data_IF_887949834896
#
_entry.id   IF_887949834896
#
_cell.length_a   1.000
_cell.length_b   1.000
_cell.length_c   1.000
_cell.angle_alpha   90.00
_cell.angle_beta   90.00
_cell.angle_gamma   90.00
#
_symmetry.space_group_name_H-M   'P 1'
#
loop_
_entity.id
_entity.type
_entity.pdbx_description
1 polymer ?
#
# COMPACT_ATOMS: atom_id res chain seq x y z
N UNK A 1 0.59 -36.62 -4.85
CA UNK A 1 -0.99 -36.57 -5.39
C UNK A 1 -0.62 -37.16 -6.96
N UNK A 2 -2.07 -37.54 -7.77
CA UNK A 2 -1.93 -38.50 -8.98
C UNK A 2 -2.22 -36.96 -9.52
N UNK A 3 -1.83 -37.19 -11.27
CA UNK A 3 -2.63 -36.76 -11.99
C UNK A 3 -4.46 -36.83 -11.92
N UNK A 4 -4.86 -38.20 -11.43
CA UNK A 4 -6.19 -38.31 -11.58
C UNK A 4 -6.99 -37.28 -10.60
N UNK A 5 -6.43 -36.88 -9.74
CA UNK A 5 -6.53 -36.34 -8.16
C UNK A 5 -6.79 -34.93 -9.01
N UNK A 6 -5.86 -34.24 -9.26
CA UNK A 6 -5.49 -33.17 -9.94
C UNK A 6 -6.70 -32.21 -10.86
N UNK A 7 -6.87 -33.54 -11.96
CA UNK A 7 -7.68 -33.22 -13.09
C UNK A 7 -9.43 -33.29 -12.55
N UNK A 8 -8.87 -34.10 -11.68
CA UNK A 8 -10.74 -33.65 -10.69
C UNK A 8 -10.77 -32.40 -9.58
N UNK A 9 -10.08 -32.03 -9.18
CA UNK A 9 -9.90 -30.71 -8.40
C UNK A 9 -10.24 -29.74 -9.52
N UNK A 10 -9.33 -29.93 -10.19
CA UNK A 10 -9.69 -28.76 -11.86
C UNK A 10 -10.92 -28.51 -12.40
N UNK A 11 -11.80 -29.58 -12.24
CA UNK A 11 -12.91 -29.90 -13.08
C UNK A 11 -14.10 -29.42 -12.26
N UNK A 12 -13.89 -29.69 -10.52
CA UNK A 12 -14.47 -29.26 -9.23
C UNK A 12 -14.45 -27.56 -8.91
N UNK A 13 -13.33 -26.89 -9.51
CA UNK A 13 -12.83 -25.91 -9.14
C UNK A 13 -13.56 -25.06 -10.28
N UNK A 14 -13.43 -25.22 -11.54
CA UNK A 14 -14.26 -25.16 -12.75
C UNK A 14 -15.91 -24.78 -12.62
N UNK A 15 -16.24 -25.90 -12.31
CA UNK A 15 -17.56 -26.23 -12.21
C UNK A 15 -18.10 -25.03 -10.94
N UNK A 16 -17.72 -25.11 -9.79
CA UNK A 16 -17.72 -24.20 -8.29
C UNK A 16 -17.37 -22.75 -8.83
N UNK A 17 -16.53 -22.43 -9.79
CA UNK A 17 -16.84 -20.53 -10.29
C UNK A 17 -17.80 -20.42 -11.22
N UNK A 18 -18.42 -21.45 -12.17
CA UNK A 18 -19.27 -21.53 -13.32
C UNK A 18 -20.97 -21.00 -12.54
N UNK A 19 -20.57 -21.42 -11.14
CA UNK A 19 -22.39 -21.32 -10.36
C UNK A 19 -21.88 -20.20 -9.59
N UNK A 20 -20.63 -20.04 -9.00
CA UNK A 20 -20.36 -18.53 -8.41
C UNK A 20 -20.84 -17.57 -9.13
N UNK A 21 -20.33 -17.49 -10.69
CA UNK A 21 -20.68 -16.20 -11.48
C UNK A 21 -21.97 -16.04 -12.56
N UNK A 22 -22.59 -17.75 -12.39
CA UNK A 22 -23.76 -17.82 -12.86
C UNK A 22 -25.30 -16.73 -12.10
N UNK A 23 -25.11 -16.20 -10.51
CA UNK A 23 -25.88 -15.82 -9.73
C UNK A 23 -24.95 -14.08 -10.06
N UNK A 24 -24.27 -13.75 -10.76
CA UNK A 24 -23.50 -12.68 -10.60
C UNK A 24 -24.05 -12.06 -12.04
N UNK A 25 -25.36 -11.18 -12.02
CA UNK A 25 -25.61 -10.24 -12.67
C UNK A 25 -24.91 -9.38 -13.88
N UNK A 26 -23.78 -9.17 -13.93
CA UNK A 26 -22.90 -8.04 -14.30
C UNK A 26 -23.12 -7.04 -14.88
N UNK A 27 -24.54 -7.79 -15.67
CA UNK A 27 -25.30 -6.49 -16.27
C UNK A 27 -25.89 -5.19 -15.61
N UNK A 28 -26.70 -5.19 -14.53
CA UNK A 28 -26.48 -4.42 -13.37
C UNK A 28 -25.46 -3.44 -12.95
N UNK A 29 -24.01 -4.57 -13.04
CA UNK A 29 -23.05 -3.71 -12.34
C UNK A 29 -22.60 -2.64 -14.08
N UNK A 30 -22.36 -3.16 -14.66
CA UNK A 30 -22.39 -2.52 -16.31
C UNK A 30 -23.54 -0.95 -16.22
N UNK A 31 -24.47 -1.62 -15.92
CA UNK A 31 -25.57 -0.62 -15.90
C UNK A 31 -25.14 1.21 -15.07
N UNK A 32 -24.87 0.61 -13.53
CA UNK A 32 -24.77 1.23 -12.56
C UNK A 32 -23.15 2.14 -13.32
N UNK A 33 -22.18 1.39 -13.48
CA UNK A 33 -20.78 1.90 -14.36
C UNK A 33 -21.49 2.81 -15.11
N UNK A 34 -22.18 2.88 -16.38
CA UNK A 34 -22.54 3.35 -17.55
C UNK A 34 -23.51 4.43 -17.19
N UNK A 35 -24.22 4.38 -16.38
CA UNK A 35 -25.40 5.45 -15.84
C UNK A 35 -24.13 6.26 -15.02
N UNK A 36 -22.91 6.37 -14.22
CA UNK A 36 -22.38 7.21 -13.35
C UNK A 36 -21.65 7.87 -14.68
N UNK A 37 -20.89 7.29 -15.53
CA UNK A 37 -20.17 7.89 -16.69
C UNK A 37 -20.65 9.09 -17.56
N UNK A 38 -22.27 8.42 -17.81
CA UNK A 38 -22.98 9.26 -18.94
C UNK A 38 -23.50 10.27 -18.11
N UNK A 39 -23.26 10.55 -16.47
CA UNK A 39 -23.59 11.52 -15.64
C UNK A 39 -22.48 12.59 -15.50
N UNK A 40 -21.29 12.19 -15.79
CA UNK A 40 -19.77 12.61 -15.45
C UNK A 40 -19.50 13.04 -16.88
N UNK A 41 -20.31 12.98 -17.85
CA UNK A 41 -19.63 12.97 -19.69
C UNK A 41 -20.67 14.65 -19.96
N UNK A 42 -21.72 14.77 -19.22
CA UNK A 42 -22.96 15.98 -19.59
C UNK A 42 -22.76 17.07 -19.11
N UNK A 43 -21.88 17.62 -18.60
CA UNK A 43 -21.40 18.76 -18.09
C UNK A 43 -22.35 20.31 -19.28
N UNK A 44 -23.18 20.42 -18.74
CA UNK A 44 -23.77 21.79 -18.99
C UNK A 44 -25.59 21.46 -19.13
N UNK A 45 -26.10 22.48 -18.16
CA UNK A 45 -27.67 23.61 -18.28
C UNK A 45 -28.69 22.43 -18.64
N UNK A 46 -29.42 22.22 -17.44
CA UNK A 46 -31.02 22.92 -17.89
C UNK A 46 -31.93 22.63 -16.76
N UNK A 47 -32.08 23.47 -15.54
CA UNK A 47 -33.41 23.99 -15.30
C UNK A 47 -34.36 23.19 -16.30
N UNK A 48 -34.97 22.15 -15.08
CA UNK A 48 -36.51 21.54 -16.02
C UNK A 48 -37.19 21.05 -15.02
N UNK A 49 -37.99 21.93 -14.22
CA UNK A 49 -39.09 21.69 -13.38
C UNK A 49 -39.82 20.50 -14.08
N UNK A 50 -40.45 19.89 -13.42
CA UNK A 50 -41.54 19.15 -13.87
C UNK A 50 -42.42 19.19 -12.57
N UNK A 51 -43.68 19.09 -13.17
CA UNK A 51 -44.81 19.30 -11.71
C UNK A 51 -45.07 18.03 -10.67
N UNK A 52 -44.88 18.75 -9.32
CA UNK A 52 -46.05 17.67 -8.92
C UNK A 52 -47.07 17.83 -8.85
N UNK A 53 -47.79 17.25 -8.92
CA UNK A 53 -49.69 17.22 -9.07
C UNK A 53 -49.83 17.77 -7.50
N UNK A 54 -50.61 19.20 -7.80
CA UNK A 54 -50.81 19.77 -6.28
C UNK A 54 -52.57 19.50 -6.82
N UNK A 55 -53.63 18.48 -5.75
CA UNK A 55 -55.02 19.02 -5.41
C UNK A 55 -54.53 18.70 -4.21
N UNK A 56 -54.14 19.38 -2.95
CA UNK A 56 -55.85 20.12 -2.09
C UNK A 56 -56.54 19.11 -1.09
N UNK A 57 -55.24 19.65 0.26
CA UNK A 57 -55.95 19.15 1.34
C UNK A 57 -55.74 20.85 2.39
N UNK A 58 -56.94 21.19 2.30
CA UNK A 58 -57.52 22.64 2.62
C UNK A 58 -58.48 22.19 3.63
N UNK A 59 -58.33 22.46 4.70
CA UNK A 59 -58.79 22.76 6.51
C UNK A 59 -58.32 22.10 7.37
N UNK A 60 -57.77 22.36 8.78
CA UNK A 60 -58.12 23.47 9.19
C UNK A 60 -56.81 23.50 10.41
N UNK A 61 -56.24 24.69 10.74
CA UNK A 61 -55.26 24.33 11.91
C UNK A 61 -55.81 24.53 13.08
N UNK A 62 -55.94 23.96 13.96
CA UNK A 62 -55.96 24.51 15.47
C UNK A 62 -55.41 23.11 16.62
N UNK A 63 -54.97 22.15 15.78
CA UNK A 63 -54.17 20.92 16.41
C UNK A 63 -53.20 20.44 16.71
N UNK A 64 -52.23 21.39 15.89
CA UNK A 64 -50.56 21.41 15.96
C UNK A 64 -49.73 21.21 17.18
N UNK A 65 -50.32 22.36 18.01
CA UNK A 65 -49.48 22.30 19.52
C UNK A 65 -49.77 21.24 19.96
N UNK A 66 -50.39 20.83 19.86
CA UNK A 66 -51.05 19.27 21.07
C UNK A 66 -50.44 17.90 20.26
N UNK A 67 -50.89 17.74 18.85
CA UNK A 67 -49.95 16.32 18.36
C UNK A 67 -48.26 16.68 18.54
N UNK A 68 -47.74 17.63 18.71
CA UNK A 68 -46.27 17.68 19.01
C UNK A 68 -46.16 17.54 20.15
N UNK A 69 -47.08 18.09 21.53
CA UNK A 69 -46.35 18.17 22.61
C UNK A 69 -46.57 16.90 23.19
N UNK A 70 -48.09 15.68 22.36
CA UNK A 70 -47.57 14.36 22.77
C UNK A 70 -46.87 13.25 22.04
N UNK A 71 -46.23 13.91 20.79
CA UNK A 71 -45.05 13.51 20.39
C UNK A 71 -43.89 13.30 21.39
N UNK A 72 -43.48 14.97 21.57
CA UNK A 72 -42.64 14.78 22.74
C UNK A 72 -42.46 13.70 23.97
N UNK A 73 -44.16 13.77 24.34
CA UNK A 73 -44.11 13.17 25.79
C UNK A 73 -43.95 11.37 25.29
N UNK A 74 -44.50 11.42 24.03
CA UNK A 74 -44.66 9.62 24.03
C UNK A 74 -42.88 9.11 23.78
N UNK A 75 -42.18 10.31 23.03
CA UNK A 75 -40.92 9.84 23.27
C UNK A 75 -39.67 10.29 24.55
N UNK A 76 -39.93 10.78 24.91
CA UNK A 76 -39.76 11.12 26.74
C UNK A 76 -40.28 9.70 27.14
N UNK A 77 -41.11 9.34 27.20
CA UNK A 77 -41.55 7.97 28.04
C UNK A 77 -40.83 6.84 27.34
N UNK A 78 -40.57 7.11 25.79
CA UNK A 78 -39.62 5.61 25.15
C UNK A 78 -38.17 5.81 25.38
N UNK A 79 -38.02 6.97 25.95
CA UNK A 79 -36.57 6.98 26.32
C UNK A 79 -36.33 6.97 27.64
N UNK A 80 -36.96 6.92 28.78
CA UNK A 80 -37.43 6.83 30.34
C UNK A 80 -37.72 5.69 30.49
N UNK A 81 -38.62 4.54 29.79
CA UNK A 81 -38.63 3.43 29.85
C UNK A 81 -37.53 2.40 29.09
N UNK A 82 -36.60 2.79 29.04
CA UNK A 82 -35.95 2.03 28.47
C UNK A 82 -35.78 1.16 26.98
N UNK A 83 -37.17 1.27 26.60
CA UNK A 83 -37.40 0.79 25.33
C UNK A 83 -36.37 1.15 24.07
N UNK A 84 -36.57 2.28 24.20
CA UNK A 84 -35.16 2.84 22.60
C UNK A 84 -34.24 3.45 23.67
N UNK A 85 -33.00 2.77 24.19
CA UNK A 85 -31.94 3.13 24.01
C UNK A 85 -31.70 3.55 22.72
N UNK A 86 -31.74 4.89 22.42
CA UNK A 86 -30.49 5.26 21.45
C UNK A 86 -29.15 5.24 21.78
N UNK A 87 -29.16 4.29 20.61
CA UNK A 87 -27.70 3.40 20.71
C UNK A 87 -26.39 4.21 19.88
N UNK A 88 -26.39 5.23 20.49
CA UNK A 88 -25.41 6.20 21.06
C UNK A 88 -24.29 5.06 20.24
N UNK A 89 -23.78 4.85 18.95
CA UNK A 89 -22.91 3.52 18.68
C UNK A 89 -22.17 5.05 18.99
N UNK A 90 -21.52 4.97 19.72
CA UNK A 90 -19.35 4.73 19.58
C UNK A 90 -19.48 3.78 19.74
N UNK A 91 -18.68 3.28 18.36
CA UNK A 91 -18.47 2.02 18.06
C UNK A 91 -17.40 1.96 18.80
N UNK A 92 -16.79 1.49 19.70
CA UNK A 92 -15.79 1.06 20.62
C UNK A 92 -15.79 -0.44 19.90
N UNK A 93 -14.92 -0.27 18.79
CA UNK A 93 -14.36 -1.64 17.97
C UNK A 93 -13.43 -1.89 18.82
N UNK A 94 -13.14 -3.06 19.06
CA UNK A 94 -12.70 -3.77 20.58
C UNK A 94 -10.86 -3.33 20.02
N UNK A 95 -10.54 -2.19 21.43
CA UNK A 95 -9.20 -2.13 20.88
C UNK A 95 -7.82 -3.13 20.59
N UNK A 96 -8.48 -4.68 20.47
CA UNK A 96 -7.51 -5.43 20.07
C UNK A 96 -8.01 -5.95 19.05
N UNK A 97 -8.38 -6.00 18.22
CA UNK A 97 -8.44 -6.36 17.31
C UNK A 97 -7.98 -5.85 15.57
N UNK A 98 -7.17 -6.27 14.93
CA UNK A 98 -6.94 -6.35 13.79
C UNK A 98 -7.66 -6.10 12.89
N UNK A 99 -7.46 -4.87 12.02
CA UNK A 99 -8.40 -4.14 10.61
C UNK A 99 -7.79 -5.19 9.65
N UNK A 100 -6.95 -5.95 9.23
CA UNK A 100 -6.13 -6.53 8.45
C UNK A 100 -5.33 -7.33 9.12
N UNK A 101 -4.90 -8.16 8.16
CA UNK A 101 -4.25 -9.75 8.80
C UNK A 101 -3.57 -10.83 7.47
N UNK A 102 -2.78 -10.76 7.05
CA UNK A 102 -1.94 -11.38 6.32
C UNK A 102 -0.89 -12.39 6.62
N UNK A 103 -1.37 -13.61 6.36
CA UNK A 103 -0.18 -14.65 6.35
C UNK A 103 1.10 -14.48 5.21
N UNK A 104 2.39 -14.75 6.14
CA UNK A 104 3.55 -14.38 4.77
C UNK A 104 4.30 -15.89 5.27
N UNK A 105 4.92 -16.15 3.83
CA UNK A 105 6.01 -17.84 4.26
C UNK A 105 7.41 -17.15 3.83
N UNK A 106 8.70 -17.11 5.09
CA UNK A 106 10.03 -16.44 4.91
C UNK A 106 11.17 -17.82 5.05
N UNK A 107 10.17 -19.03 5.62
CA UNK A 107 11.20 -20.18 5.20
C UNK A 107 11.15 -20.72 3.59
N UNK A 108 12.77 -21.22 3.75
CA UNK A 108 12.43 -22.32 2.01
C UNK A 108 11.81 -23.27 2.95
N UNK A 109 10.67 -24.32 2.37
CA UNK A 109 10.11 -25.67 2.92
C UNK A 109 11.00 -26.92 2.51
N UNK A 110 12.16 -26.80 2.08
CA UNK A 110 13.17 -27.69 1.76
C UNK A 110 14.17 -28.19 3.15
N UNK A 111 14.08 -27.42 4.26
CA UNK A 111 15.00 -27.29 5.63
C UNK A 111 14.20 -28.67 6.36
N UNK A 112 14.22 -29.56 6.04
CA UNK A 112 13.36 -30.81 7.01
C UNK A 112 13.93 -30.44 8.92
N UNK A 113 14.39 -29.39 9.07
CA UNK A 113 14.95 -29.37 10.58
C UNK A 113 14.26 -28.49 10.99
N UNK A 114 14.18 -27.17 10.07
CA UNK A 114 12.73 -26.41 10.58
C UNK A 114 11.53 -26.86 10.33
N UNK A 115 9.98 -26.68 11.76
CA UNK A 115 9.67 -26.82 11.27
C UNK A 115 8.38 -25.48 10.54
N UNK A 116 7.49 -25.84 9.91
CA UNK A 116 6.82 -24.71 8.89
C UNK A 116 6.75 -23.34 9.59
N UNK A 117 7.42 -22.42 10.02
CA UNK A 117 7.90 -21.25 10.20
C UNK A 117 6.42 -20.56 9.75
N UNK A 118 5.64 -19.90 10.51
CA UNK A 118 4.36 -19.40 9.64
C UNK A 118 4.95 -17.69 10.19
N UNK A 119 4.51 -17.03 9.13
CA UNK A 119 4.31 -15.27 10.32
C UNK A 119 3.46 -14.60 9.75
N UNK A 120 2.51 -13.77 11.11
CA UNK A 120 1.37 -13.07 10.50
C UNK A 120 1.65 -11.46 10.99
N UNK A 121 1.22 -10.90 9.59
CA UNK A 121 1.43 -9.37 9.87
C UNK A 121 0.24 -8.57 10.36
N UNK A 122 -0.26 -8.26 11.12
CA UNK A 122 -1.39 -7.52 11.59
C UNK A 122 -1.37 -6.43 11.51
N UNK A 123 -2.45 -5.65 11.47
CA UNK A 123 -2.74 -4.50 11.58
C UNK A 123 -3.61 -3.53 12.27
N UNK A 124 -3.05 -2.82 13.87
CA UNK A 124 -4.20 -2.76 14.65
C UNK A 124 -4.44 -1.55 14.48
N UNK A 125 -5.72 -1.38 14.99
CA UNK A 125 -5.99 0.73 14.90
C UNK A 125 -5.57 1.13 16.01
N UNK A 126 -4.86 2.09 16.03
CA UNK A 126 -4.44 2.94 17.31
C UNK A 126 -4.76 4.16 17.32
N UNK A 127 -6.17 4.87 18.20
CA UNK A 127 -6.48 6.09 18.39
C UNK A 127 -5.03 6.92 19.61
N UNK A 128 -4.78 7.93 18.72
CA UNK A 128 -4.00 8.33 19.86
C UNK A 128 -4.28 9.59 20.28
N UNK A 129 -4.03 10.05 21.49
CA UNK A 129 -4.44 11.32 22.49
C UNK A 129 -5.03 12.34 21.68
N UNK A 130 -6.02 13.44 21.75
CA UNK A 130 -5.57 14.42 21.28
C UNK A 130 -5.40 14.77 19.07
N UNK A 131 -5.60 13.32 18.73
CA UNK A 131 -5.67 13.32 17.56
C UNK A 131 -7.03 13.02 16.41
N UNK A 132 -7.54 13.41 15.97
CA UNK A 132 -8.88 13.11 14.90
C UNK A 132 -8.79 12.12 14.27
N UNK A 133 -7.75 11.69 13.41
CA UNK A 133 -6.83 10.87 12.46
C UNK A 133 -6.86 9.21 13.41
N UNK A 134 -7.39 8.36 12.87
CA UNK A 134 -6.57 7.19 13.41
C UNK A 134 -4.80 6.68 12.78
N UNK A 135 -4.94 5.84 13.65
CA UNK A 135 -3.16 5.74 13.25
C UNK A 135 -3.40 3.67 12.77
N UNK A 136 -2.52 3.26 12.29
CA UNK A 136 -2.13 2.04 12.30
C UNK A 136 -0.92 1.62 12.77
N UNK A 137 -0.87 0.42 13.87
CA UNK A 137 0.08 -0.22 14.13
C UNK A 137 0.13 -1.52 13.67
N UNK A 138 1.73 -1.63 12.97
CA UNK A 138 1.80 -3.02 12.30
C UNK A 138 2.28 -3.64 13.18
N UNK A 139 2.09 -5.08 13.15
CA UNK A 139 3.08 -6.33 14.84
C UNK A 139 3.17 -7.15 13.65
N UNK A 140 4.47 -7.79 12.98
CA UNK A 140 4.74 -9.31 12.79
C UNK A 140 5.14 -9.99 13.53
N UNK A 141 4.22 -10.67 13.60
CA UNK A 141 4.14 -12.07 15.12
C UNK A 141 5.02 -13.80 14.08
N UNK A 142 5.60 -14.14 14.51
CA UNK A 142 6.29 -15.30 14.16
C UNK A 142 5.47 -16.82 15.20
N UNK A 143 4.82 -17.00 14.55
CA UNK A 143 4.30 -18.11 15.05
C UNK A 143 5.06 -20.01 15.19
N UNK A 144 5.41 -20.32 16.12
CA UNK A 144 5.95 -21.81 16.86
C UNK A 144 5.12 -22.40 16.47
N UNK A 145 5.64 -23.83 16.19
CA UNK A 145 5.16 -24.90 15.72
C UNK A 145 4.16 -25.16 16.85
N UNK A 146 4.40 -24.88 18.56
CA UNK A 146 3.42 -25.29 19.50
C UNK A 146 2.66 -24.30 19.46
N UNK A 147 2.50 -23.59 18.56
CA UNK A 147 1.55 -22.25 18.45
C UNK A 147 1.90 -21.03 19.89
N UNK A 148 2.86 -20.85 20.01
CA UNK A 148 2.76 -19.89 21.19
C UNK A 148 3.74 -18.90 19.74
N UNK A 149 3.34 -17.32 19.77
CA UNK A 149 3.64 -16.20 19.23
C UNK A 149 4.63 -15.34 19.77
N UNK A 150 5.44 -15.09 19.29
CA UNK A 150 6.66 -13.64 19.34
C UNK A 150 5.86 -12.69 17.86
N UNK A 151 6.26 -11.33 19.23
CA UNK A 151 6.37 -10.74 18.08
C UNK A 151 7.46 -10.09 17.74
N UNK A 152 8.40 -10.29 15.94
CA UNK A 152 9.46 -9.92 15.99
C UNK A 152 9.46 -9.08 15.13
N UNK A 153 8.66 -7.96 14.52
CA UNK A 153 8.39 -6.63 14.21
C UNK A 153 7.18 -5.73 14.28
N UNK A 154 7.50 -4.42 14.66
CA UNK A 154 6.50 -3.99 15.02
C UNK A 154 6.89 -2.17 14.46
N UNK A 155 6.19 -1.58 13.96
CA UNK A 155 6.14 -0.09 13.20
C UNK A 155 5.20 0.71 13.09
N UNK A 156 5.04 2.09 13.42
CA UNK A 156 3.67 2.87 13.54
C UNK A 156 3.29 3.40 12.23
N UNK A 157 2.26 3.25 11.44
CA UNK A 157 1.79 4.30 10.28
C UNK A 157 0.67 5.49 10.70
N UNK A 158 0.99 7.06 10.74
CA UNK A 158 0.63 7.92 11.34
C UNK A 158 -0.70 7.86 10.58
N UNK A 159 -2.11 8.68 10.74
CA UNK A 159 -2.83 8.84 10.32
C UNK A 159 -3.28 7.98 8.96
N UNK A 160 -3.26 6.91 9.31
CA UNK A 160 -3.28 5.64 8.20
C UNK A 160 -4.77 4.97 8.66
N UNK A 161 -5.41 4.65 7.90
CA UNK A 161 -6.62 4.40 8.27
C UNK A 161 -7.17 2.20 6.71
N UNK A 162 -5.98 2.78 5.94
CA UNK A 162 -6.21 1.76 4.97
C UNK A 162 -4.96 0.66 4.25
N UNK A 163 -5.09 -0.38 4.99
CA UNK A 163 -3.61 -1.26 5.02
C UNK A 163 -3.78 -1.76 3.83
N UNK A 164 -2.71 -2.25 3.02
CA UNK A 164 -2.47 -2.65 1.79
C UNK A 164 -2.22 -4.28 1.94
N UNK A 165 -1.92 -4.66 0.95
CA UNK A 165 -1.16 -6.42 0.64
C UNK A 165 0.17 -6.64 1.23
N UNK A 166 0.78 -7.23 1.95
CA UNK A 166 1.73 -7.34 1.91
C UNK A 166 2.56 -7.99 1.10
N UNK A 167 3.76 -7.66 0.48
CA UNK A 167 4.54 -8.21 -0.59
C UNK A 167 6.16 -8.50 0.02
N UNK A 168 6.02 -9.94 -0.44
CA UNK A 168 7.38 -10.48 -0.05
C UNK A 168 8.30 -10.39 -1.49
N UNK A 169 9.59 -10.59 -1.46
CA UNK A 169 10.08 -10.35 -2.37
C UNK A 169 11.56 -11.12 -1.98
N UNK A 170 12.04 -12.22 -2.76
CA UNK A 170 13.00 -13.21 -3.25
C UNK A 170 14.29 -12.82 -3.26
N UNK A 171 15.36 -12.83 -2.68
CA UNK A 171 16.39 -12.48 -2.87
C UNK A 171 17.51 -13.41 -2.93
N UNK A 172 17.35 -13.85 -4.97
CA UNK A 172 17.93 -15.61 -4.86
C UNK A 172 19.30 -16.28 -4.49
N UNK A 173 20.43 -14.72 -3.92
CA UNK A 173 21.53 -15.05 -3.73
C UNK A 173 22.16 -14.82 -2.33
N UNK A 174 20.94 -14.63 -1.72
CA UNK A 174 21.66 -13.77 -0.17
C UNK A 174 20.63 -14.43 1.06
N UNK A 175 20.40 -16.24 0.76
CA UNK A 175 19.50 -16.32 2.01
C UNK A 175 18.74 -15.70 2.52
N UNK A 176 17.74 -14.58 1.62
CA UNK A 176 16.95 -13.60 2.50
C UNK A 176 15.91 -13.11 1.99
N UNK A 177 14.72 -12.60 2.59
CA UNK A 177 13.73 -11.77 1.53
C UNK A 177 13.34 -10.67 2.26
N UNK A 178 12.65 -9.83 1.65
CA UNK A 178 12.36 -8.28 1.35
C UNK A 178 11.17 -8.78 2.24
N UNK A 179 10.32 -7.72 2.64
CA UNK A 179 9.03 -7.50 3.10
C UNK A 179 8.39 -6.33 3.41
N UNK A 180 7.62 -6.05 1.73
CA UNK A 180 7.36 -4.49 1.29
C UNK A 180 5.70 -4.58 2.24
N UNK A 181 5.77 -3.59 3.37
CA UNK A 181 3.87 -3.12 3.94
C UNK A 181 3.81 -1.73 3.89
N UNK A 182 2.55 -1.65 3.55
CA UNK A 182 2.68 -0.34 2.90
C UNK A 182 0.89 -0.06 3.34
N UNK A 183 0.78 1.05 3.73
CA UNK A 183 -1.04 1.31 4.52
C UNK A 183 -1.17 2.80 3.80
N UNK A 184 -2.18 3.05 2.84
CA UNK A 184 -3.03 4.47 2.79
C UNK A 184 -3.63 4.84 3.53
N UNK A 185 -4.10 6.63 3.67
CA UNK A 185 -5.54 7.14 4.23
C UNK A 185 -6.10 6.90 3.12
N UNK A 186 -7.54 6.39 3.26
CA UNK A 186 -8.93 6.50 2.64
C UNK A 186 -9.06 7.19 1.72
N UNK A 187 -8.69 8.71 1.98
CA UNK A 187 -8.70 9.83 0.65
C UNK A 187 -7.85 9.64 0.32
N UNK A 188 -6.43 8.73 -0.14
CA UNK A 188 -5.55 8.38 -0.96
C UNK A 188 -4.58 10.14 -0.90
N UNK A 189 -4.71 10.41 -0.19
CA UNK A 189 -3.65 11.78 -0.19
C UNK A 189 -2.43 11.41 0.41
N UNK A 190 -2.19 10.51 1.09
CA UNK A 190 -0.68 10.12 1.33
C UNK A 190 -0.61 8.15 1.64
N UNK A 191 0.70 7.74 1.87
CA UNK A 191 0.70 6.44 1.88
C UNK A 191 2.05 6.26 2.94
N UNK A 192 2.15 5.43 3.77
CA UNK A 192 3.43 4.97 4.32
C UNK A 192 4.09 3.35 4.25
N UNK A 193 5.23 3.50 4.09
CA UNK A 193 5.67 2.32 3.53
C UNK A 193 7.20 1.91 4.35
N UNK A 194 7.37 0.47 4.78
CA UNK A 194 8.46 0.26 4.96
C UNK A 194 8.64 -1.00 4.02
N UNK A 195 9.75 -0.92 3.34
CA UNK A 195 10.69 -2.53 3.68
C UNK A 195 11.61 -2.77 4.49
N UNK A 196 11.16 -3.87 4.60
CA UNK A 196 11.62 -4.86 5.87
C UNK A 196 12.68 -6.19 5.17
N UNK A 197 13.69 -6.44 6.03
CA UNK A 197 14.82 -7.13 5.68
C UNK A 197 14.43 -8.82 6.74
N UNK A 198 14.14 -10.22 6.23
CA UNK A 198 14.38 -11.19 6.60
C UNK A 198 15.26 -11.73 5.86
N UNK A 199 16.91 -12.13 7.26
CA UNK A 199 17.61 -12.68 7.20
C UNK A 199 19.06 -13.62 8.38
N UNK A 200 19.01 -14.59 8.52
CA UNK A 200 19.57 -15.31 9.66
C UNK A 200 18.42 -14.77 10.88
N UNK A 201 17.26 -15.31 10.56
CA UNK A 201 16.41 -15.69 11.85
C UNK A 201 15.75 -13.84 12.23
N UNK A 202 16.20 -13.07 11.36
CA UNK A 202 16.30 -11.93 12.03
C UNK A 202 15.64 -10.91 11.39
N UNK A 203 14.96 -9.47 11.90
CA UNK A 203 14.43 -8.58 10.88
C UNK A 203 14.58 -7.43 11.58
N UNK A 204 14.96 -7.04 10.44
CA UNK A 204 15.01 -4.96 10.49
C UNK A 204 14.83 -4.47 9.22
N UNK A 205 14.34 -2.97 9.58
CA UNK A 205 13.98 -2.33 8.42
C UNK A 205 15.07 -2.10 7.47
N UNK A 206 14.78 -2.09 6.26
CA UNK A 206 15.71 -1.40 5.31
C UNK A 206 15.55 -0.16 4.80
N UNK A 207 14.35 0.14 4.67
CA UNK A 207 13.74 1.37 4.05
C UNK A 207 12.42 1.85 4.41
N UNK A 208 12.12 3.12 4.90
CA UNK A 208 11.25 3.12 5.59
C UNK A 208 10.59 4.53 4.41
N UNK A 209 9.19 5.17 4.35
CA UNK A 209 9.08 6.53 3.84
C UNK A 209 7.44 6.63 4.85
N UNK A 210 7.14 7.78 5.15
CA UNK A 210 6.47 8.29 6.05
C UNK A 210 5.44 9.64 5.14
N UNK A 211 4.22 9.77 4.71
CA UNK A 211 3.75 10.80 4.43
C UNK A 211 3.54 10.85 3.03
N UNK A 212 4.08 9.67 2.16
CA UNK A 212 4.40 9.88 0.39
C UNK A 212 3.21 10.62 -0.11
N UNK A 213 2.97 11.49 -0.71
CA UNK A 213 2.08 12.46 -1.13
C UNK A 213 1.72 11.68 -2.60
N UNK A 214 0.40 11.29 -2.69
CA UNK A 214 -0.40 10.76 -3.98
C UNK A 214 0.58 9.34 -4.24
N UNK A 215 0.80 8.76 -3.13
CA UNK A 215 1.79 7.37 -3.38
C UNK A 215 1.40 6.19 -4.18
N UNK A 216 1.85 5.64 -4.55
CA UNK A 216 1.60 4.41 -5.29
C UNK A 216 3.32 3.32 -5.24
N UNK A 217 2.91 2.35 -4.88
CA UNK A 217 3.85 1.33 -5.03
C UNK A 217 3.59 -0.19 -5.97
N UNK A 218 4.39 -0.66 -6.79
CA UNK A 218 4.37 -1.86 -7.46
C UNK A 218 5.46 -2.45 -6.84
N UNK A 219 5.40 -3.84 -6.94
CA UNK A 219 6.57 -4.96 -7.24
C UNK A 219 6.89 -5.37 -8.49
N UNK A 220 8.28 -5.31 -9.21
CA UNK A 220 8.56 -6.02 -10.22
C UNK A 220 9.57 -6.74 -10.60
N UNK A 221 9.73 -7.44 -10.79
CA UNK A 221 11.23 -8.06 -10.83
C UNK A 221 12.23 -8.34 -10.02
N UNK A 222 11.37 -7.77 -8.80
CA UNK A 222 12.32 -7.93 -7.04
C UNK A 222 12.78 -6.78 -7.16
N UNK A 223 12.12 -5.55 -7.76
CA UNK A 223 12.36 -4.24 -7.22
C UNK A 223 11.12 -3.06 -6.73
N UNK A 224 10.83 -2.65 -6.35
CA UNK A 224 9.69 -1.85 -5.21
C UNK A 224 9.74 -0.46 -6.56
N UNK A 225 8.49 0.14 -7.19
CA UNK A 225 8.46 1.04 -8.21
C UNK A 225 7.64 2.00 -7.30
N UNK A 226 8.58 2.83 -7.28
CA UNK A 226 7.27 3.86 -6.23
C UNK A 226 7.12 5.14 -7.47
N UNK A 227 6.12 5.66 -7.17
CA UNK A 227 5.40 7.00 -7.79
C UNK A 227 5.42 7.96 -6.39
N UNK A 228 5.14 9.26 -6.37
CA UNK A 228 4.61 10.81 -5.70
C UNK A 228 4.78 11.14 -6.32
N UNK A 229 3.70 12.30 -5.90
CA UNK A 229 3.72 13.63 -6.49
C UNK A 229 5.04 15.01 -6.19
N UNK A 230 4.96 15.69 -6.65
CA UNK A 230 6.29 16.75 -6.75
C UNK A 230 6.23 18.07 -6.08
N UNK A 231 4.91 18.16 -5.78
CA UNK A 231 4.14 19.85 -5.26
C UNK A 231 3.34 19.03 -3.73
N UNK A 232 4.07 18.49 -2.91
CA UNK A 232 3.71 18.39 -1.55
C UNK A 232 2.31 18.97 -0.97
N UNK A 233 1.36 20.19 -1.80
CA UNK A 233 0.37 20.83 -1.87
C UNK A 233 -1.05 20.09 -2.66
N UNK A 234 -1.83 19.08 -2.49
CA UNK A 234 -3.14 18.31 -2.52
C UNK A 234 -3.29 19.10 -3.60
N UNK A 235 -2.87 18.30 -4.84
CA UNK A 235 -3.31 19.10 -5.97
C UNK A 235 -4.95 18.64 -6.28
N UNK A 236 -5.27 19.18 -6.34
CA UNK A 236 -7.08 19.16 -7.00
C UNK A 236 -7.08 19.00 -8.63
N UNK A 237 -6.65 17.76 -8.80
CA UNK A 237 -5.87 17.44 -9.97
C UNK A 237 -7.04 17.77 -11.31
N UNK A 238 -7.33 18.71 -11.09
CA UNK A 238 -8.77 19.03 -12.21
C UNK A 238 -7.69 20.20 -13.01
N UNK A 239 -6.43 20.56 -12.63
CA UNK A 239 -6.16 22.06 -14.10
C UNK A 239 -4.51 21.78 -14.55
N UNK A 240 -3.92 20.47 -14.51
CA UNK A 240 -2.88 20.68 -15.30
C UNK A 240 -2.90 19.15 -16.48
N UNK A 241 -2.88 20.48 -17.74
CA UNK A 241 -2.45 19.38 -19.24
C UNK A 241 -1.55 18.97 -19.16
N UNK A 242 -0.61 18.35 -18.58
CA UNK A 242 0.22 17.23 -18.04
C UNK A 242 0.24 16.37 -17.25
N UNK A 243 -0.45 15.02 -16.92
CA UNK A 243 -0.64 14.69 -15.50
C UNK A 243 0.88 14.00 -14.81
N UNK A 244 1.78 14.09 -16.20
CA UNK A 244 3.01 13.10 -15.51
C UNK A 244 4.43 14.36 -15.40
N UNK A 245 3.89 15.38 -15.33
CA UNK A 245 4.94 16.88 -15.19
C UNK A 245 5.26 16.97 -13.69
N UNK A 246 4.07 16.67 -12.61
CA UNK A 246 4.34 16.93 -11.20
C UNK A 246 4.51 15.72 -10.54
N UNK A 247 5.04 13.95 -11.77
CA UNK A 247 5.20 13.07 -10.57
C UNK A 247 6.65 12.79 -10.88
N UNK A 248 7.07 12.19 -9.60
CA UNK A 248 8.40 11.74 -9.55
C UNK A 248 8.25 9.46 -9.16
N UNK A 249 8.86 9.06 -10.46
CA UNK A 249 8.90 7.81 -10.84
C UNK A 249 10.24 7.22 -9.75
N UNK A 250 10.74 6.34 -8.94
CA UNK A 250 11.62 5.84 -8.62
C UNK A 250 11.88 4.34 -8.22
N UNK A 251 12.57 3.43 -8.71
CA UNK A 251 12.91 2.30 -8.96
C UNK A 251 13.95 2.17 -7.56
N UNK A 252 12.97 1.81 -6.13
CA UNK A 252 13.56 1.37 -5.49
C UNK A 252 14.50 -0.31 -5.22
N UNK A 253 15.93 -0.33 -5.84
CA UNK A 253 17.03 -1.71 -5.75
C UNK A 253 17.34 -2.10 -4.45
N UNK A 254 16.86 -2.59 -4.16
CA UNK A 254 17.47 -3.47 -2.94
C UNK A 254 19.09 -3.89 -3.07
N UNK A 255 19.70 -4.11 -2.31
CA UNK A 255 21.20 -4.05 -2.64
C UNK A 255 21.80 -5.08 -1.25
N UNK A 256 22.56 -5.95 -1.15
CA UNK A 256 23.33 -6.61 0.04
C UNK A 256 24.60 -6.55 0.13
N UNK A 257 24.91 -6.41 1.17
CA UNK A 257 26.86 -7.07 1.08
C UNK A 257 27.08 -8.25 1.71
N UNK A 258 27.37 -9.49 1.09
CA UNK A 258 27.63 -10.59 1.76
C UNK A 258 28.89 -10.74 2.89
N UNK A 259 29.43 -11.84 3.56
CA UNK A 259 30.17 -11.48 4.60
C UNK A 259 31.76 -11.28 3.88
N UNK A 260 32.22 -11.68 2.63
CA UNK A 260 33.21 -11.17 2.27
C UNK A 260 33.15 -10.24 1.43
N UNK A 261 32.39 -9.34 1.58
CA UNK A 261 31.64 -8.13 1.12
C UNK A 261 31.72 -7.93 -0.80
N UNK A 262 31.04 -9.62 -1.09
CA UNK A 262 30.33 -9.43 -2.16
C UNK A 262 28.86 -8.59 -2.19
N UNK A 263 28.72 -8.10 -3.43
CA UNK A 263 27.83 -7.12 -3.55
C UNK A 263 26.32 -8.18 -4.48
N UNK A 264 24.96 -8.31 -3.74
CA UNK A 264 24.41 -8.60 -4.56
C UNK A 264 22.96 -7.89 -5.05
N UNK A 265 22.03 -8.09 -5.92
CA UNK A 265 21.05 -7.44 -6.44
C UNK A 265 20.07 -8.27 -6.91
N UNK A 266 18.86 -7.71 -6.65
CA UNK A 266 17.65 -8.35 -7.39
C UNK A 266 17.45 -8.79 -8.44
N UNK A 267 18.26 -7.71 -9.33
CA UNK A 267 17.99 -7.81 -10.32
C UNK A 267 19.44 -7.33 -11.40
N UNK A 268 19.45 -7.88 -12.37
CA UNK A 268 20.79 -7.32 -13.16
C UNK A 268 20.84 -6.31 -14.45
N UNK A 269 19.24 -5.97 -14.88
CA UNK A 269 19.03 -5.09 -15.71
C UNK A 269 17.87 -4.50 -15.07
N UNK A 270 17.43 -3.28 -14.99
CA UNK A 270 16.71 -2.07 -15.19
C UNK A 270 16.28 -1.68 -16.41
N UNK A 271 14.86 -1.05 -16.65
CA UNK A 271 14.34 -0.49 -17.94
C UNK A 271 14.13 1.01 -16.71
N UNK A 272 14.94 2.54 -17.42
CA UNK A 272 13.92 3.68 -17.12
C UNK A 272 13.59 4.16 -18.19
N UNK A 273 13.03 5.45 -17.53
CA UNK A 273 12.87 6.64 -18.21
C UNK A 273 13.70 7.83 -17.99
N UNK A 274 13.76 8.63 -19.01
CA UNK A 274 14.88 10.27 -18.59
C UNK A 274 13.47 10.59 -17.74
N UNK A 275 14.27 11.18 -17.04
CA UNK A 275 13.99 11.92 -15.40
C UNK A 275 13.54 10.89 -14.47
N UNK A 276 13.83 9.98 -14.43
CA UNK A 276 13.22 8.59 -13.61
C UNK A 276 14.37 8.68 -12.32
N UNK A 277 14.33 8.38 -11.25
CA UNK A 277 14.58 8.18 -10.23
C UNK A 277 15.31 6.38 -9.73
N UNK A 278 16.20 6.20 -9.19
CA UNK A 278 17.35 4.87 -9.39
C UNK A 278 17.48 5.10 -7.79
N UNK A 279 16.80 4.55 -6.54
CA UNK A 279 17.35 4.61 -5.43
C UNK A 279 17.70 3.14 -5.11
N UNK A 280 19.29 3.28 -4.60
CA UNK A 280 19.92 1.86 -3.87
C UNK A 280 19.31 2.04 -2.53
N UNK A 281 19.07 1.05 -2.30
CA UNK A 281 18.56 1.08 -0.73
C UNK A 281 19.54 -0.97 0.13
N UNK A 282 20.22 -0.50 0.72
CA UNK A 282 21.24 -1.50 1.53
C UNK A 282 21.79 -1.53 3.02
N UNK A 283 22.38 -2.40 2.98
CA UNK A 283 23.14 -2.60 4.76
C UNK A 283 24.67 -1.55 4.88
N UNK A 284 24.20 -0.06 3.73
CA UNK A 284 25.62 0.55 3.91
C UNK A 284 26.00 1.52 5.11
N UNK A 285 26.09 0.59 5.99
CA UNK A 285 26.17 1.11 7.79
C UNK A 285 27.50 1.51 7.70
N UNK A 286 28.31 1.62 6.72
CA UNK A 286 29.38 1.53 6.94
C UNK A 286 30.53 2.71 5.71
N UNK A 287 29.35 3.27 4.86
CA UNK A 287 29.65 3.77 3.29
C UNK A 287 30.94 3.37 2.85
N UNK A 288 30.84 1.33 2.46
CA UNK A 288 31.84 0.67 1.88
C UNK A 288 31.52 0.82 0.67
N UNK A 289 30.69 1.29 0.61
CA UNK A 289 29.89 1.02 -1.12
C UNK A 289 30.16 2.66 -2.00
N UNK A 290 31.07 2.39 -3.23
CA UNK A 290 31.16 3.40 -3.93
C UNK A 290 30.14 2.87 -5.35
N UNK A 291 29.46 4.56 -5.80
CA UNK A 291 28.61 4.36 -6.64
C UNK A 291 29.00 4.89 -7.96
N UNK A 292 29.36 4.70 -8.80
CA UNK A 292 29.16 5.44 -10.37
C UNK A 292 28.98 5.02 -11.43
N UNK A 293 28.14 6.02 -12.71
CA UNK A 293 28.03 5.73 -14.08
C UNK A 293 29.61 5.48 -14.99
N UNK A 294 29.16 4.32 -15.47
CA UNK A 294 30.38 4.31 -16.40
C UNK A 294 29.99 5.26 -17.45
N UNK A 295 28.97 5.81 -18.08
CA UNK A 295 28.95 6.38 -19.42
C UNK A 295 28.57 8.11 -18.78
N UNK A 296 28.28 8.10 -17.65
CA UNK A 296 27.92 10.00 -16.73
C UNK A 296 26.53 10.21 -17.31
N UNK A 297 26.02 9.03 -18.14
CA UNK A 297 24.19 9.53 -18.06
C UNK A 297 23.17 9.17 -17.37
N UNK A 298 23.87 8.49 -16.09
CA UNK A 298 23.18 8.41 -14.74
C UNK A 298 23.48 9.28 -13.57
N UNK A 299 23.16 10.24 -13.33
CA UNK A 299 23.39 11.13 -12.22
C UNK A 299 23.03 11.18 -10.77
N UNK A 300 24.10 10.95 -10.23
CA UNK A 300 23.72 10.94 -8.35
C UNK A 300 23.41 12.51 -8.04
N UNK A 301 21.95 12.59 -7.09
CA UNK A 301 20.87 13.47 -6.95
C UNK A 301 21.64 14.05 -5.80
N UNK A 302 22.17 14.82 -5.57
CA UNK A 302 22.84 15.64 -4.34
C UNK A 302 21.75 15.76 -3.17
N UNK A 303 22.17 15.33 -1.59
CA UNK A 303 21.40 15.04 -0.85
C UNK A 303 20.21 16.53 -0.48
N UNK A 304 20.69 17.89 -0.48
CA UNK A 304 20.03 18.97 -1.19
C UNK A 304 18.19 18.86 -1.85
N UNK A 305 18.40 18.19 -2.67
CA UNK A 305 17.69 17.86 -3.70
C UNK A 305 16.96 16.75 -3.86
N UNK A 306 17.29 15.65 -3.09
CA UNK A 306 16.43 14.32 -2.83
C UNK A 306 15.23 14.46 -2.19
N UNK A 307 14.37 13.76 -2.50
CA UNK A 307 12.53 13.56 -1.60
C UNK A 307 12.78 12.99 -0.96
N UNK A 308 14.25 12.06 -0.14
CA UNK A 308 14.16 11.11 0.67
C UNK A 308 14.85 11.43 2.09
N UNK A 309 15.33 12.61 1.91
CA UNK A 309 16.19 12.86 3.71
C UNK A 309 17.61 12.60 3.42
N UNK A 310 18.16 13.15 4.47
CA UNK A 310 19.47 12.99 4.35
C UNK A 310 19.99 11.37 5.22
N UNK A 311 19.34 10.84 5.45
CA UNK A 311 20.42 9.92 5.83
C UNK A 311 19.89 8.26 5.27
N UNK A 312 19.61 8.34 3.96
CA UNK A 312 18.73 6.90 3.97
C UNK A 312 18.49 6.16 2.26
N UNK A 313 19.68 6.95 1.65
CA UNK A 313 19.59 6.01 0.55
C UNK A 313 20.07 6.52 -0.77
N UNK A 314 21.00 5.78 -1.78
CA UNK A 314 21.71 6.92 -2.55
C UNK A 314 20.77 6.72 -3.89
N UNK A 315 20.68 7.89 -4.46
CA UNK A 315 19.59 8.17 -5.26
C UNK A 315 20.34 8.89 -6.56
N UNK A 316 20.37 8.10 -7.73
CA UNK A 316 20.56 8.24 -8.84
C UNK A 316 19.23 8.79 -10.12
N UNK A 317 20.09 9.86 -10.69
CA UNK A 317 18.57 9.88 -11.85
C UNK A 317 19.00 9.62 -13.19
N UNK A 318 18.27 9.72 -13.64
CA UNK A 318 17.91 9.09 -15.63
C UNK A 318 18.32 10.23 -16.05
N UNK A 319 19.74 10.60 -16.70
CA UNK A 319 19.78 12.39 -17.38
C UNK A 319 19.35 11.70 -18.83
N UNK A 320 20.07 11.05 -19.34
CA UNK A 320 19.91 11.25 -21.17
C UNK A 320 19.45 9.57 -21.23
N UNK A 321 18.66 9.53 -22.70
CA UNK A 321 18.40 8.44 -23.25
C UNK A 321 19.79 7.52 -23.78
N UNK A 322 19.75 6.05 -23.55
CA UNK A 322 21.19 5.31 -23.41
C UNK A 322 21.21 3.96 -22.68
N UNK A 323 22.14 3.14 -22.85
CA UNK A 323 22.68 1.93 -22.02
C UNK A 323 23.50 2.53 -21.31
N UNK A 324 23.59 2.51 -19.70
CA UNK A 324 25.01 2.52 -18.92
C UNK A 324 24.87 1.44 -18.13
N UNK A 325 25.65 1.30 -17.19
CA UNK A 325 26.04 0.57 -16.12
C UNK A 325 26.08 1.50 -14.73
N UNK A 326 25.39 1.29 -13.83
CA UNK A 326 26.14 1.66 -12.54
C UNK A 326 26.78 0.43 -11.88
N UNK A 327 27.90 0.49 -11.66
CA UNK A 327 28.69 -0.07 -10.76
C UNK A 327 28.92 0.20 -10.06
N UNK A 328 28.84 -0.91 -8.78
CA UNK A 328 28.77 -1.00 -7.27
C UNK A 328 29.87 -1.67 -6.66
N UNK A 329 31.22 -0.86 -6.36
CA UNK A 329 32.30 -0.62 -5.83
C UNK A 329 31.69 -1.25 -4.96
N UNK A 330 32.43 -2.40 -3.75
CA UNK A 330 32.54 -2.46 -2.49
C UNK A 330 34.21 -1.81 -1.96
N UNK A 331 34.40 -0.96 -1.06
CA UNK A 331 35.49 0.08 -1.48
C UNK A 331 36.77 -1.25 -0.62
N UNK A 332 36.45 -2.19 0.09
CA UNK A 332 37.03 -2.72 1.32
C UNK A 332 38.17 -3.65 0.77
N UNK A 333 37.05 -4.50 -0.56
CA UNK A 333 37.94 -5.35 -1.09
C UNK A 333 37.86 -5.85 -2.64
N UNK A 334 37.34 -4.62 -3.30
CA UNK A 334 37.34 -4.22 -4.67
C UNK A 334 36.50 -5.13 -5.24
N UNK A 335 35.43 -5.38 -4.58
CA UNK A 335 34.69 -6.47 -5.01
C UNK A 335 33.47 -5.54 -6.17
N UNK A 336 33.13 -5.62 -7.33
CA UNK A 336 32.28 -5.18 -8.56
C UNK A 336 31.12 -6.04 -8.51
N UNK A 337 29.80 -5.30 -7.92
CA UNK A 337 28.42 -5.34 -8.93
C UNK A 337 27.96 -4.86 -9.71
N UNK A 338 27.76 -4.87 -10.74
CA UNK A 338 26.82 -4.27 -12.35
C UNK A 338 25.62 -4.05 -12.16
N UNK A 339 24.61 -2.83 -12.11
CA UNK A 339 23.14 -2.93 -12.53
C UNK A 339 22.95 -2.48 -14.12
N UNK A 340 22.96 -3.01 -14.79
CA UNK A 340 23.09 -2.33 -16.21
C UNK A 340 21.69 -1.83 -16.18
N UNK A 341 21.33 -0.36 -17.06
CA UNK A 341 20.50 0.31 -17.04
C UNK A 341 20.30 0.80 -18.45
N UNK A 342 18.80 0.42 -18.81
CA UNK A 342 18.45 1.22 -20.19
C UNK A 342 17.02 1.87 -20.13
N UNK A 343 17.93 3.11 -20.28
CA UNK A 343 17.12 5.02 -20.78
C UNK A 343 16.59 5.06 -21.76
N UNK A 344 15.30 4.99 -21.26
CA UNK A 344 14.44 5.36 -22.78
C UNK A 344 13.42 6.77 -22.72
N UNK A 345 12.86 7.35 -23.58
CA UNK A 345 12.06 8.19 -23.48
C UNK A 345 11.07 8.50 -22.72
#
# INVERSE_FOLDING_TARGET
MNEQDLEKLLKKGKKETENFFSHVCLNSIRNTVHNKISEQSSGQKAQKEKPIIKHCLRFLPVNAAITAMSLLIIISLLIGTGIVRLKQEHGTKAINTPVAEQTISLNDDNSSENGNRSYLVSFFPINKPNHEEQSLMIIMWKIGSDGNSEMVYSSLFEKSDEPYPVSTIEFSDANSKLILISSGNRERRYMHYRLIEYSNDTISTLWSQDFVPDGKLGVKDGIVVEQRSLNGTYSDSSMSDNPNANTRISYIVPYKTGSMGEVFLPVEKLNVRVGEQILLVGDNSENSLRIFSEKGIIKEVGYESNAYGKEQGLVFQAANKGDDVLSLVNSDNGNIKVLAVSIVD
#
